data_IF_315840549377
#
_entry.id   IF_315840549377
#
_cell.length_a   1.000
_cell.length_b   1.000
_cell.length_c   1.000
_cell.angle_alpha   90.00
_cell.angle_beta   90.00
_cell.angle_gamma   90.00
#
_symmetry.space_group_name_H-M   'P 1'
#
loop_
_entity.id
_entity.type
_entity.pdbx_description
1 polymer ?
#
# COMPACT_ATOMS: atom_id res chain seq x y z
N UNK A 1 53.19 17.07 23.05
CA UNK A 1 52.60 16.21 22.15
C UNK A 1 51.52 15.13 22.36
N UNK A 2 50.61 15.10 22.52
CA UNK A 2 49.30 16.98 21.78
C UNK A 2 48.46 15.86 20.61
N UNK A 3 47.41 14.37 20.54
CA UNK A 3 46.27 14.56 20.20
C UNK A 3 45.53 13.87 21.59
N UNK A 4 44.55 15.37 21.63
CA UNK A 4 43.33 15.18 22.47
C UNK A 4 42.28 14.65 21.89
N UNK A 5 41.28 14.39 22.86
CA UNK A 5 40.39 13.19 22.66
C UNK A 5 39.10 14.72 21.65
N UNK A 6 38.80 14.01 20.68
CA UNK A 6 37.64 15.19 19.60
C UNK A 6 36.31 14.78 20.23
N UNK A 7 35.96 15.96 20.95
CA UNK A 7 34.65 15.47 21.57
C UNK A 7 33.43 15.32 20.50
N UNK A 8 32.72 14.74 20.63
CA UNK A 8 31.33 13.87 19.90
C UNK A 8 30.68 14.83 19.25
N UNK A 9 30.60 14.97 17.92
CA UNK A 9 29.54 15.31 17.39
C UNK A 9 28.09 14.68 17.51
N UNK A 10 27.42 15.51 17.64
CA UNK A 10 25.61 14.92 17.65
C UNK A 10 25.22 15.30 16.15
N UNK A 11 25.87 14.54 15.02
CA UNK A 11 24.57 14.82 13.59
C UNK A 11 25.43 13.50 12.83
N UNK A 12 24.97 12.29 13.72
CA UNK A 12 25.41 10.82 12.50
C UNK A 12 23.99 11.18 12.13
N UNK A 13 23.29 11.81 10.93
CA UNK A 13 21.95 10.75 10.57
C UNK A 13 22.50 9.93 9.39
N UNK A 14 22.59 8.88 10.29
CA UNK A 14 22.52 7.14 9.59
C UNK A 14 21.81 6.40 10.19
N UNK A 15 19.95 6.85 10.08
CA UNK A 15 19.27 5.85 9.25
C UNK A 15 19.85 5.03 8.52
N UNK A 16 20.40 3.84 8.51
CA UNK A 16 20.88 2.69 7.65
C UNK A 16 19.97 1.17 8.18
N UNK A 17 18.67 1.60 8.76
CA UNK A 17 18.39 0.13 8.28
C UNK A 17 18.27 -0.02 7.47
N UNK A 18 19.44 -0.52 6.86
CA UNK A 18 19.34 -1.73 5.38
C UNK A 18 19.25 -2.63 5.62
N UNK A 19 18.20 -3.18 6.56
CA UNK A 19 17.34 -4.36 6.75
C UNK A 19 15.74 -4.77 6.65
N UNK A 20 16.02 -4.63 5.40
CA UNK A 20 14.77 -5.31 4.56
C UNK A 20 15.32 -5.54 3.15
N UNK A 21 16.86 -6.12 3.04
CA UNK A 21 16.80 -6.21 1.50
C UNK A 21 16.13 -7.67 0.99
N UNK A 22 14.99 -7.58 1.02
CA UNK A 22 13.60 -8.19 -0.29
C UNK A 22 12.65 -7.58 0.15
N UNK A 23 11.92 -6.16 -0.10
CA UNK A 23 10.84 -6.07 -0.44
C UNK A 23 10.48 -5.54 -1.99
N UNK A 24 10.96 -6.07 -2.74
CA UNK A 24 10.41 -5.70 -4.29
C UNK A 24 9.29 -6.46 -4.42
N UNK A 25 8.61 -4.60 -3.92
CA UNK A 25 7.21 -5.13 -4.35
C UNK A 25 6.78 -6.00 -5.95
N UNK A 26 7.30 -6.78 -6.24
CA UNK A 26 7.35 -7.56 -7.77
C UNK A 26 6.62 -6.56 -8.77
N UNK A 27 7.28 -6.27 -9.66
CA UNK A 27 7.27 -4.89 -9.98
C UNK A 27 6.07 -4.96 -11.23
N UNK A 28 5.47 -6.10 -11.30
CA UNK A 28 4.37 -6.80 -12.14
C UNK A 28 3.13 -6.93 -11.43
N UNK A 29 2.98 -7.14 -10.28
CA UNK A 29 2.20 -7.60 -9.04
C UNK A 29 1.04 -6.70 -9.07
N UNK A 30 -0.30 -7.41 -9.83
CA UNK A 30 -1.51 -6.95 -9.63
C UNK A 30 -2.22 -6.86 -8.62
N UNK A 31 -2.94 -5.56 -7.79
CA UNK A 31 -4.05 -5.31 -6.82
C UNK A 31 -5.47 -4.81 -7.33
N UNK A 32 -6.06 -4.89 -6.10
CA UNK A 32 -6.72 -4.08 -6.28
C UNK A 32 -7.10 -2.83 -5.76
N UNK A 33 -7.38 -2.05 -6.47
CA UNK A 33 -7.36 -0.49 -6.11
C UNK A 33 -8.81 -0.01 -6.11
N UNK A 34 -9.25 -0.30 -5.04
CA UNK A 34 -10.78 0.49 -4.94
C UNK A 34 -10.44 1.97 -3.72
N UNK A 35 -11.67 2.75 -4.76
CA UNK A 35 -12.15 4.13 -3.88
C UNK A 35 -13.32 3.43 -2.54
N UNK A 36 -12.95 3.87 -1.40
CA UNK A 36 -13.95 3.57 -0.47
C UNK A 36 -14.01 4.91 0.17
N UNK A 37 -15.80 5.30 0.71
CA UNK A 37 -15.77 6.27 1.47
C UNK A 37 -17.01 5.81 2.78
N UNK A 38 -16.55 6.48 3.51
CA UNK A 38 -17.33 6.95 5.08
C UNK A 38 -18.31 6.56 4.56
N UNK A 39 -19.45 5.66 5.26
CA UNK A 39 -20.28 5.82 5.46
C UNK A 39 -21.15 6.80 6.02
N UNK A 40 -20.31 7.13 7.42
CA UNK A 40 -20.97 8.76 8.08
C UNK A 40 -20.82 9.90 7.68
N UNK A 41 -20.09 10.00 6.44
CA UNK A 41 -19.40 11.26 5.43
C UNK A 41 -19.00 10.63 4.66
N UNK A 42 -20.50 10.86 3.30
CA UNK A 42 -20.15 10.12 2.28
C UNK A 42 -18.78 11.35 0.86
N UNK A 43 -18.59 12.21 1.67
CA UNK A 43 -17.71 13.04 0.81
C UNK A 43 -16.05 12.60 0.79
N UNK A 44 -15.66 11.93 2.05
CA UNK A 44 -14.64 11.68 3.24
C UNK A 44 -14.75 10.26 2.56
N UNK A 45 -13.82 10.07 1.12
CA UNK A 45 -13.54 8.63 0.41
C UNK A 45 -11.73 8.69 0.40
N UNK A 46 -11.27 7.66 0.02
CA UNK A 46 -9.88 7.49 -0.05
C UNK A 46 -9.37 6.62 -1.09
N UNK A 47 -8.26 6.11 -1.52
CA UNK A 47 -7.96 4.83 -2.17
C UNK A 47 -7.50 3.64 -1.41
N UNK A 48 -7.51 2.74 -1.51
CA UNK A 48 -6.58 1.84 -0.85
C UNK A 48 -6.50 0.41 -1.69
N UNK A 49 -5.52 -0.10 -1.47
CA UNK A 49 -5.16 -1.21 -2.17
C UNK A 49 -5.29 -2.03 -1.70
N UNK A 50 -6.06 -3.36 -2.35
CA UNK A 50 -5.82 -4.90 -1.78
C UNK A 50 -5.16 -5.43 -1.88
N UNK A 51 -4.12 -6.28 -1.91
CA UNK A 51 -3.47 -7.39 -2.42
C UNK A 51 -4.17 -8.68 -2.68
N UNK A 52 -3.80 -9.40 -3.98
CA UNK A 52 -3.77 -10.25 -3.93
C UNK A 52 -2.88 -10.91 -4.31
N UNK A 53 -2.58 -12.04 -3.81
CA UNK A 53 -1.72 -13.16 -3.54
C UNK A 53 -1.99 -14.01 -4.94
N UNK A 54 -0.35 -13.67 -5.59
CA UNK A 54 -0.35 -15.16 -7.09
C UNK A 54 -1.03 -14.87 -8.22
N UNK A 55 -1.46 -13.64 -8.07
CA UNK A 55 -1.93 -13.28 -9.85
C UNK A 55 -0.71 -12.49 -10.96
N UNK A 56 -0.92 -13.11 -11.66
CA UNK A 56 0.00 -13.02 -12.52
C UNK A 56 -0.14 -11.78 -14.06
N UNK A 57 -2.08 -12.40 -14.55
CA UNK A 57 -2.79 -11.24 -15.10
C UNK A 57 -3.61 -10.49 -14.76
N UNK A 58 -4.21 -9.62 -15.68
CA UNK A 58 -5.30 -8.59 -15.16
C UNK A 58 -6.69 -9.60 -15.08
N UNK A 59 -7.03 -10.47 -16.12
CA UNK A 59 -7.99 -11.98 -16.00
C UNK A 59 -8.37 -12.24 -14.70
N UNK A 60 -7.16 -12.98 -13.98
CA UNK A 60 -6.94 -13.36 -12.90
C UNK A 60 -7.28 -12.61 -11.66
N UNK A 61 -6.57 -11.48 -11.85
CA UNK A 61 -7.18 -10.21 -10.59
C UNK A 61 -8.70 -10.17 -10.95
N UNK A 62 -9.04 -9.81 -11.59
CA UNK A 62 -10.68 -9.61 -12.17
C UNK A 62 -11.81 -10.42 -11.18
N UNK A 63 -11.08 -12.33 -11.46
CA UNK A 63 -11.92 -12.97 -11.43
C UNK A 63 -11.66 -13.23 -9.85
N UNK A 64 -10.70 -12.93 -9.08
CA UNK A 64 -10.51 -12.84 -7.52
C UNK A 64 -10.71 -11.82 -6.47
N UNK A 65 -10.92 -10.62 -7.59
CA UNK A 65 -11.30 -9.50 -7.16
C UNK A 65 -12.54 -9.61 -6.61
N UNK A 66 -13.96 -10.29 -7.19
CA UNK A 66 -15.16 -9.95 -6.58
C UNK A 66 -15.02 -10.75 -4.91
N UNK A 67 -14.99 -11.87 -5.19
CA UNK A 67 -14.96 -12.59 -3.58
C UNK A 67 -13.90 -11.81 -2.56
N UNK A 68 -12.83 -10.99 -3.00
CA UNK A 68 -11.73 -10.49 -2.15
C UNK A 68 -12.64 -8.74 -1.45
N UNK A 69 -12.79 -8.60 -2.50
CA UNK A 69 -13.69 -7.52 -2.04
C UNK A 69 -14.82 -8.00 -0.93
N UNK A 70 -15.88 -8.75 -1.43
CA UNK A 70 -16.61 -8.95 -0.63
C UNK A 70 -16.12 -9.34 0.76
N UNK A 71 -15.10 -9.91 0.82
CA UNK A 71 -14.49 -10.04 2.19
C UNK A 71 -14.02 -8.87 3.06
N UNK A 72 -13.51 -8.18 2.33
CA UNK A 72 -13.31 -6.91 3.20
C UNK A 72 -14.36 -5.71 3.16
N UNK A 73 -15.62 -6.08 2.72
CA UNK A 73 -16.20 -5.35 2.78
C UNK A 73 -17.37 -5.85 4.33
N UNK A 74 -16.80 -7.09 4.28
CA UNK A 74 -17.77 -7.41 5.48
C UNK A 74 -17.02 -7.29 6.80
N UNK A 75 -15.58 -6.99 6.67
CA UNK A 75 -15.01 -6.88 8.07
C UNK A 75 -14.72 -5.43 7.83
N UNK A 76 -15.37 -4.52 7.00
CA UNK A 76 -14.73 -3.21 7.08
C UNK A 76 -16.70 -2.44 6.66
N UNK A 77 -17.43 -2.34 7.53
CA UNK A 77 -18.99 -2.23 7.55
C UNK A 77 -19.22 -0.98 7.76
N UNK A 78 -18.27 -0.58 8.24
CA UNK A 78 -18.14 1.82 7.91
C UNK A 78 -18.13 1.90 6.96
N UNK A 79 -17.25 1.15 6.05
CA UNK A 79 -16.97 2.13 4.48
C UNK A 79 -18.07 1.67 3.50
N UNK A 80 -17.86 2.46 2.67
CA UNK A 80 -18.67 2.25 1.09
C UNK A 80 -17.72 1.84 0.51
N UNK A 81 -18.06 0.89 -0.69
CA UNK A 81 -16.60 0.93 -1.86
C UNK A 81 -17.62 1.47 -3.07
N UNK A 82 -17.19 2.46 -3.69
CA UNK A 82 -17.63 3.22 -5.24
C UNK A 82 -17.48 2.88 -6.11
N UNK A 83 -16.18 2.23 -6.21
CA UNK A 83 -15.29 2.15 -7.32
C UNK A 83 -13.73 1.23 -6.88
N UNK A 84 -13.94 0.17 -7.81
CA UNK A 84 -12.47 -0.34 -7.70
C UNK A 84 -12.16 -1.03 -9.13
N UNK A 85 -11.01 -1.14 -9.55
CA UNK A 85 -10.18 -2.20 -10.53
C UNK A 85 -8.66 -2.71 -10.36
N UNK A 86 -8.59 -3.86 -11.71
CA UNK A 86 -6.84 -3.94 -10.92
C UNK A 86 -5.87 -3.12 -11.11
N UNK A 87 -4.97 -2.94 -10.98
CA UNK A 87 -4.08 -2.27 -11.27
C UNK A 87 -2.41 -3.10 -11.12
N UNK A 88 -1.58 -2.48 -11.27
CA UNK A 88 -0.21 -2.86 -11.03
C UNK A 88 -0.44 -1.78 -9.99
N UNK A 89 0.80 -2.72 -8.74
CA UNK A 89 1.18 -2.29 -7.74
C UNK A 89 2.09 -1.40 -7.86
N UNK A 90 2.62 -0.05 -7.34
CA UNK A 90 3.13 1.24 -7.85
C UNK A 90 2.02 2.19 -8.67
N UNK A 91 0.93 1.83 -8.83
CA UNK A 91 -0.32 2.87 -9.12
C UNK A 91 -0.58 3.31 -8.21
N UNK A 92 0.12 4.17 -7.22
CA UNK A 92 -0.21 4.63 -6.07
C UNK A 92 -1.19 6.38 -6.26
N UNK A 93 -2.34 6.03 -5.76
CA UNK A 93 -3.48 6.96 -5.23
C UNK A 93 -3.52 8.38 -6.25
N UNK A 94 -3.08 8.11 -7.52
CA UNK A 94 -3.18 9.69 -7.93
C UNK A 94 -4.61 10.56 -6.90
N UNK A 95 -4.40 11.14 -6.54
CA UNK A 95 -5.88 11.98 -6.11
C UNK A 95 -7.04 12.34 -7.23
N UNK A 96 -7.78 11.38 -6.45
CA UNK A 96 -8.83 11.68 -7.88
C UNK A 96 -10.06 13.27 -7.52
#
# INVERSE_FOLDING_TARGET
MGCTPFVAAPNRRHRRATQDCNMVPDMNAIDILMTICLLSDPKACEQRTLPVAEVTSLAECLYWAQPRIAEWSTSHPKYRIVRWRCAKAGAEGEPI
#
